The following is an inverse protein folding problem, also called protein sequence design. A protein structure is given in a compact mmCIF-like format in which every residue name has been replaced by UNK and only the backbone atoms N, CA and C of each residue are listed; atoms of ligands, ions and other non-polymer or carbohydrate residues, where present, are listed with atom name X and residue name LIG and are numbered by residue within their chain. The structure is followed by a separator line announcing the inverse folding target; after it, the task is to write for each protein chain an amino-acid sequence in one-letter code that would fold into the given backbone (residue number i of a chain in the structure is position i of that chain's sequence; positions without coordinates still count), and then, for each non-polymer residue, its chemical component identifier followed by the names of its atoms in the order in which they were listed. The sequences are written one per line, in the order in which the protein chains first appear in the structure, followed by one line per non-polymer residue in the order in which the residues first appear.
data_IF_895038317109
#
_entry.id   IF_895038317109
#
_cell.length_a   1.000
_cell.length_b   1.000
_cell.length_c   1.000
_cell.angle_alpha   90.00
_cell.angle_beta   90.00
_cell.angle_gamma   90.00
#
_symmetry.space_group_name_H-M   'P 1'
#
loop_
_entity.id
_entity.type
_entity.pdbx_description
1 polymer ?
#
# COMPACT_ATOMS: atom_id res chain seq x y z
N UNK A 1 4.06 13.52 -23.28
CA UNK A 1 4.56 13.95 -23.12
C UNK A 1 4.58 12.81 -22.56
N UNK A 2 4.62 12.94 -22.46
CA UNK A 2 5.07 12.83 -22.41
C UNK A 2 5.87 11.95 -21.77
N UNK A 3 5.50 11.30 -22.15
CA UNK A 3 5.88 10.77 -22.42
C UNK A 3 7.06 10.21 -22.27
N UNK A 4 7.29 10.39 -23.14
CA UNK A 4 8.75 10.34 -22.22
C UNK A 4 9.07 9.37 -21.16
N UNK A 5 7.37 9.21 -20.69
CA UNK A 5 7.40 7.78 -19.65
C UNK A 5 7.24 6.96 -20.03
N UNK A 6 7.21 6.64 -21.26
CA UNK A 6 7.86 5.62 -21.85
C UNK A 6 9.16 4.31 -21.42
N UNK A 7 10.13 5.51 -21.33
CA UNK A 7 11.62 5.26 -21.04
C UNK A 7 11.73 5.84 -19.71
N UNK A 8 12.32 4.91 -18.77
CA UNK A 8 12.60 5.09 -17.66
C UNK A 8 11.02 5.94 -16.63
N UNK A 9 9.93 5.43 -17.08
CA UNK A 9 9.20 5.50 -16.46
C UNK A 9 8.94 5.37 -14.76
N UNK A 10 8.87 6.75 -13.96
CA UNK A 10 9.16 6.75 -12.25
C UNK A 10 8.11 6.82 -11.72
N UNK A 11 6.98 6.48 -12.85
CA UNK A 11 6.15 5.86 -11.69
C UNK A 11 5.81 5.28 -10.27
N UNK A 12 5.48 6.03 -9.21
CA UNK A 12 5.63 4.97 -8.05
C UNK A 12 5.03 3.95 -8.09
N UNK A 13 5.31 2.89 -7.89
CA UNK A 13 4.72 1.51 -7.89
C UNK A 13 4.00 1.26 -6.31
N UNK A 14 2.55 0.90 -6.42
CA UNK A 14 2.09 0.54 -5.55
C UNK A 14 1.11 -0.55 -5.13
N UNK A 15 1.63 -1.18 -3.85
CA UNK A 15 1.07 -2.61 -3.92
C UNK A 15 -0.50 -2.18 -3.14
N UNK A 16 -1.20 -3.28 -4.09
CA UNK A 16 -2.06 -3.64 -2.75
C UNK A 16 -2.82 -4.69 -2.54
N UNK A 17 -3.07 -5.18 -1.22
CA UNK A 17 -3.16 -6.31 -1.00
C UNK A 17 -4.84 -6.45 -0.23
N UNK A 18 -5.62 -7.21 -1.09
CA UNK A 18 -6.99 -7.46 -0.41
C UNK A 18 -7.24 -8.34 -1.27
N UNK A 19 -8.05 -9.47 -0.26
CA UNK A 19 -8.70 -10.71 -0.58
C UNK A 19 -9.70 -10.17 -1.91
N UNK A 20 -10.45 -8.96 -1.62
CA UNK A 20 -11.47 -8.23 -2.33
C UNK A 20 -11.52 -7.88 -3.45
N UNK A 21 -11.74 -8.65 -4.74
CA UNK A 21 -11.44 -8.34 -6.04
C UNK A 21 -12.17 -7.48 -6.49
N UNK A 22 -12.85 -6.62 -6.06
CA UNK A 22 -13.42 -5.75 -6.53
C UNK A 22 -12.97 -4.56 -5.45
N UNK A 23 -12.65 -4.70 -4.61
CA UNK A 23 -11.54 -3.68 -3.64
C UNK A 23 -10.58 -3.00 -4.46
N UNK A 24 -9.47 -4.49 -4.86
CA UNK A 24 -8.69 -4.71 -6.07
C UNK A 24 -8.69 -3.85 -6.92
N UNK A 25 -9.63 -3.89 -8.02
CA UNK A 25 -10.00 -3.54 -9.28
C UNK A 25 -10.33 -1.83 -8.91
N UNK A 26 -10.83 -1.32 -7.75
CA UNK A 26 -11.64 -0.08 -7.34
C UNK A 26 -10.25 0.69 -6.84
N UNK A 27 -8.90 0.31 -6.16
CA UNK A 27 -8.09 0.78 -5.89
C UNK A 27 -6.76 1.21 -6.50
N UNK A 28 -6.97 -0.51 -8.24
CA UNK A 28 -5.80 0.17 -9.00
C UNK A 28 -6.86 1.30 -10.19
N UNK A 29 -7.84 1.36 -10.12
CA UNK A 29 -8.19 2.44 -11.24
C UNK A 29 -8.07 3.49 -10.94
N UNK A 30 -8.28 3.54 -9.77
CA UNK A 30 -8.24 5.69 -8.72
C UNK A 30 -6.58 5.84 -8.75
N UNK A 31 -5.97 5.10 -8.33
CA UNK A 31 -4.72 5.30 -8.16
C UNK A 31 -4.01 5.41 -9.60
N UNK A 32 -4.52 4.66 -10.47
CA UNK A 32 -3.70 4.57 -11.57
C UNK A 32 -4.24 6.19 -12.16
N UNK A 33 -5.43 6.70 -12.22
CA UNK A 33 -5.91 7.96 -12.46
C UNK A 33 -4.98 8.92 -11.92
N UNK A 34 -4.03 8.64 -10.70
CA UNK A 34 -3.91 9.70 -9.97
C UNK A 34 -1.84 9.76 -10.56
N UNK A 35 -2.10 8.85 -11.42
CA UNK A 35 -0.52 8.62 -12.04
C UNK A 35 0.78 7.48 -11.41
N UNK A 36 -0.06 6.88 -10.31
CA UNK A 36 0.73 6.19 -9.99
C UNK A 36 0.31 4.41 -10.86
N UNK A 37 1.23 4.00 -10.61
CA UNK A 37 1.32 2.24 -10.99
C UNK A 37 1.09 1.54 -10.04
N UNK A 38 0.27 0.04 -10.51
CA UNK A 38 -0.48 -0.44 -9.25
C UNK A 38 -0.34 -2.02 -9.78
N UNK A 39 0.17 -2.92 -8.17
CA UNK A 39 0.34 -4.27 -8.03
C UNK A 39 -0.95 -4.56 -6.95
N UNK A 40 -1.59 -5.86 -7.65
CA UNK A 40 -2.78 -5.91 -6.83
C UNK A 40 -2.03 -7.30 -6.34
N UNK A 41 -2.67 -8.02 -5.46
CA UNK A 41 -2.22 -9.12 -4.75
C UNK A 41 -3.48 -9.69 -3.85
N UNK A 42 -3.65 -10.60 -4.05
CA UNK A 42 -4.79 -11.57 -3.18
C UNK A 42 -4.53 -11.68 -1.60
N UNK A 43 -3.54 -12.33 -1.69
CA UNK A 43 -2.48 -12.50 0.16
C UNK A 43 -1.37 -12.25 -0.10
N UNK A 44 -0.63 -12.35 1.44
CA UNK A 44 0.17 -12.06 1.84
C UNK A 44 1.35 -12.98 1.07
N UNK A 45 1.06 -14.36 0.82
CA UNK A 45 2.36 -14.87 0.18
C UNK A 45 2.41 -14.75 -1.30
N UNK A 46 1.18 -14.27 -2.08
CA UNK A 46 1.41 -13.88 -3.49
C UNK A 46 2.64 -12.34 -3.21
N UNK A 47 2.23 -11.49 -2.26
CA UNK A 47 2.55 -10.56 -2.59
C UNK A 47 4.30 -10.65 -1.56
N UNK A 48 4.76 -11.74 -0.78
CA UNK A 48 6.02 -12.13 -0.51
C UNK A 48 6.77 -12.73 -1.93
N UNK A 49 5.86 -13.19 -2.51
CA UNK A 49 6.49 -13.71 -3.76
C UNK A 49 6.96 -13.24 -4.66
N UNK A 50 6.55 -11.88 -4.98
CA UNK A 50 7.14 -10.76 -5.79
C UNK A 50 8.61 -10.48 -5.66
N UNK A 51 9.79 -10.49 -6.78
CA UNK A 51 10.80 -10.56 -6.77
C UNK A 51 11.42 -9.04 -6.58
N UNK A 52 10.35 -7.66 -6.51
CA UNK A 52 11.02 -6.43 -6.24
C UNK A 52 10.22 -5.93 -5.83
N UNK A 53 9.84 -6.48 -4.46
CA UNK A 53 9.29 -5.80 -3.41
C UNK A 53 9.81 -4.69 -3.22
N UNK A 54 11.20 -4.45 -2.74
CA UNK A 54 11.74 -3.19 -2.44
C UNK A 54 11.47 -1.96 -3.03
N UNK A 55 11.41 -2.16 -4.61
CA UNK A 55 11.07 -1.23 -5.83
C UNK A 55 9.64 -0.35 -5.34
N UNK A 56 8.96 -1.20 -4.54
CA UNK A 56 7.63 -0.43 -4.59
C UNK A 56 7.88 0.58 -3.26
N UNK A 57 7.04 1.88 -4.04
CA UNK A 57 7.16 3.26 -2.81
C UNK A 57 6.04 3.15 -1.75
N UNK A 58 5.27 2.07 -1.86
CA UNK A 58 3.77 2.39 -0.79
C UNK A 58 3.32 0.94 -0.89
N UNK A 59 2.80 0.45 0.52
CA UNK A 59 2.13 -0.68 0.61
C UNK A 59 0.96 -0.52 0.67
N UNK A 60 -0.25 -0.68 0.02
CA UNK A 60 -1.57 -0.70 0.85
C UNK A 60 -2.10 -2.41 1.22
N UNK A 61 -2.55 -2.65 2.45
CA UNK A 61 -2.41 -3.57 3.04
C UNK A 61 -3.94 -4.09 3.75
N UNK A 62 -4.63 -4.75 3.71
CA UNK A 62 -5.76 -4.97 4.08
C UNK A 62 -5.53 -6.02 5.66
N UNK A 63 -6.41 -5.67 6.62
CA UNK A 63 -5.85 -6.51 7.73
C UNK A 63 -6.33 -7.85 7.84
N UNK A 64 -7.64 -8.13 6.93
CA UNK A 64 -7.85 -8.89 6.86
C UNK A 64 -7.97 -10.18 5.79
N UNK A 65 -6.73 -10.94 5.84
CA UNK A 65 -6.09 -11.74 4.99
C UNK A 65 -6.38 -12.99 5.00
N UNK A 66 -6.78 -13.76 3.75
CA UNK A 66 -6.52 -15.25 4.40
C UNK A 66 -5.39 -15.32 4.34
N UNK A 67 -4.77 -16.30 5.52
CA UNK A 67 -3.37 -16.88 5.94
C UNK A 67 -2.97 -16.33 6.84
N UNK A 68 -2.57 -15.01 6.39
CA UNK A 68 -1.98 -14.09 7.48
C UNK A 68 -2.50 -12.68 7.72
N UNK A 69 -2.39 -11.99 8.25
CA UNK A 69 -3.12 -10.87 8.93
C UNK A 69 -2.49 -9.96 8.25
N UNK A 70 -2.55 -8.62 8.08
CA UNK A 70 -1.82 -7.36 7.37
C UNK A 70 -0.90 -6.99 8.79
N UNK A 71 -0.83 -7.28 9.43
CA UNK A 71 0.50 -6.82 10.47
C UNK A 71 1.29 -8.38 10.50
N UNK A 72 0.93 -9.59 10.16
CA UNK A 72 1.81 -10.16 10.10
C UNK A 72 3.37 -10.48 8.49
N UNK A 73 1.92 -9.78 8.07
CA UNK A 73 2.64 -9.63 6.79
C UNK A 73 3.53 -8.60 6.38
N UNK A 74 3.25 -7.40 7.34
CA UNK A 74 4.18 -6.77 7.78
C UNK A 74 5.63 -6.73 8.21
N UNK A 75 5.43 -7.62 9.39
CA UNK A 75 6.44 -7.96 9.97
C UNK A 75 7.30 -9.25 9.26
N UNK A 76 6.37 -9.91 8.56
CA UNK A 76 7.38 -10.82 7.51
C UNK A 76 7.98 -9.90 6.13
N UNK A 77 7.37 -8.76 5.64
CA UNK A 77 8.14 -7.79 4.90
C UNK A 77 9.81 -7.20 5.82
N UNK A 78 9.14 -6.83 6.93
CA UNK A 78 10.82 -6.21 7.64
C UNK A 78 11.37 -7.13 7.68
N UNK A 79 11.28 -8.22 8.34
CA UNK A 79 12.11 -9.36 8.50
C UNK A 79 13.15 -9.71 6.98
N UNK A 80 12.09 -9.12 6.21
CA UNK A 80 13.49 -9.16 4.34
C UNK A 80 13.85 -7.85 4.71
N UNK A 81 13.73 -6.90 5.28
CA UNK A 81 14.11 -5.50 5.12
C UNK A 81 13.81 -4.68 4.15
N UNK A 82 12.23 -5.37 3.70
CA UNK A 82 11.08 -4.28 2.74
C UNK A 82 10.80 -3.46 3.59
N UNK A 83 11.23 -1.95 3.84
CA UNK A 83 10.94 -1.26 4.58
C UNK A 83 9.96 0.24 4.08
N UNK A 84 9.84 -0.37 3.21
CA UNK A 84 8.82 1.08 2.57
C UNK A 84 7.33 0.92 3.37
N UNK A 85 6.97 2.59 2.96
CA UNK A 85 5.52 2.78 3.92
C UNK A 85 4.47 1.69 3.48
N UNK A 86 3.80 1.36 4.25
CA UNK A 86 2.94 0.44 4.59
C UNK A 86 0.92 1.14 5.04
N UNK A 87 0.56 1.69 4.51
CA UNK A 87 -0.92 1.70 4.65
C UNK A 87 -1.79 0.47 5.26
N UNK A 88 -2.30 0.54 6.48
CA UNK A 88 -3.11 -0.78 6.89
C UNK A 88 -4.88 -0.35 6.10
N UNK A 89 -5.54 -1.01 5.63
CA UNK A 89 -6.81 -0.70 5.35
C UNK A 89 -7.75 -2.06 7.01
N UNK A 90 -8.75 -1.02 6.72
CA UNK A 90 -9.73 -2.30 8.03
C UNK A 90 -11.01 -1.47 7.89
N UNK A 91 -12.06 -2.85 7.85
CA UNK A 91 -13.44 -2.29 8.53
C UNK A 91 -14.02 -2.60 10.22
N UNK A 92 -12.69 -2.44 10.67
CA UNK A 92 -12.75 -2.91 11.90
C UNK A 92 -11.60 -2.49 12.69
N UNK A 93 -11.40 -1.41 12.80
CA UNK A 93 -10.25 -0.50 13.90
C UNK A 93 -10.93 -0.73 14.91
N UNK A 94 -10.18 -1.89 16.00
CA UNK A 94 -10.34 -2.35 17.44
C UNK A 94 -9.05 -0.92 18.15
N UNK A 95 -9.72 -0.95 19.32
CA UNK A 95 -8.34 -0.28 19.88
C UNK A 95 -7.09 -0.48 19.87
N UNK A 96 -7.33 -1.94 20.02
CA UNK A 96 -5.96 -2.73 20.39
C UNK A 96 -4.98 -2.59 19.23
N UNK A 97 -6.11 -2.56 17.52
CA UNK A 97 -5.13 -2.44 16.39
C UNK A 97 -4.43 -0.81 15.98
N UNK A 98 -5.46 -0.46 16.43
CA UNK A 98 -5.21 1.29 16.40
C UNK A 98 -3.66 1.39 17.33
N UNK A 99 -4.12 0.99 18.31
CA UNK A 99 -2.24 0.84 19.47
C UNK A 99 -1.22 0.27 18.34
N UNK A 100 -1.06 -0.75 17.92
CA UNK A 100 -0.40 -1.80 17.67
C UNK A 100 -0.29 -0.27 16.20
N UNK A 101 -1.01 -0.11 15.05
CA UNK A 101 -0.16 0.97 14.32
C UNK A 101 0.02 1.69 14.42
N UNK A 102 -0.12 2.68 15.55
CA UNK A 102 0.32 3.78 16.28
C UNK A 102 1.97 4.09 16.59
N UNK A 103 2.06 2.33 17.22
CA UNK A 103 3.33 2.28 18.04
C UNK A 103 4.80 1.66 16.60
N UNK A 104 3.97 1.23 15.48
CA UNK A 104 4.38 0.75 14.56
C UNK A 104 4.85 1.87 13.32
N UNK A 105 3.88 2.97 13.65
CA UNK A 105 3.81 4.12 12.98
C UNK A 105 3.25 4.21 11.52
N UNK A 106 2.22 3.41 11.56
CA UNK A 106 1.41 2.89 10.35
C UNK A 106 0.04 3.24 10.44
N UNK A 107 -0.08 4.38 9.71
CA UNK A 107 -1.64 4.91 9.26
C UNK A 107 -2.36 3.61 8.89
N UNK A 108 -3.58 3.98 9.48
CA UNK A 108 -4.99 3.12 9.27
C UNK A 108 -5.83 3.97 8.48
N UNK A 109 -6.39 3.55 7.61
CA UNK A 109 -7.95 3.95 6.71
C UNK A 109 -8.80 2.96 7.10
N UNK A 110 -9.75 3.34 7.43
CA UNK A 110 -10.90 2.82 7.54
C UNK A 110 -12.01 2.49 6.53
N UNK A 111 -12.58 1.48 6.18
CA UNK A 111 -13.47 1.09 5.23
C UNK A 111 -14.57 1.54 5.48
N UNK A 112 -15.83 1.80 4.56
CA UNK A 112 -15.38 1.80 3.02
C UNK A 112 -14.54 2.90 2.96
N UNK A 113 -14.01 2.75 1.34
CA UNK A 113 -12.70 3.37 1.37
C UNK A 113 -13.30 4.61 0.43
N UNK A 114 -13.98 5.63 1.10
CA UNK A 114 -14.66 6.85 0.52
C UNK A 114 -13.84 8.24 0.35
N UNK A 115 -14.04 9.18 -0.24
CA UNK A 115 -13.74 10.18 -0.37
C UNK A 115 -12.22 10.07 -0.64
N UNK A 116 -11.25 10.89 -0.27
CA UNK A 116 -9.77 10.86 -0.95
C UNK A 116 -9.03 10.94 0.30
N UNK A 117 -9.27 10.14 1.20
CA UNK A 117 -8.07 10.22 2.57
C UNK A 117 -7.28 9.27 2.49
N UNK A 118 -7.83 8.13 1.63
CA UNK A 118 -6.42 6.85 1.21
C UNK A 118 -5.59 7.38 0.20
N UNK A 119 -6.25 8.01 -0.73
CA UNK A 119 -5.40 8.67 -1.50
C UNK A 119 -4.70 9.72 -1.01
N UNK A 120 -4.84 10.43 -0.24
CA UNK A 120 -3.97 11.63 0.51
C UNK A 120 -3.04 10.80 1.33
N UNK A 121 -2.89 9.63 1.82
CA UNK A 121 -2.01 8.91 2.68
C UNK A 121 -1.28 8.50 1.61
N UNK A 122 -1.59 8.13 0.61
CA UNK A 122 -0.67 6.93 -0.49
C UNK A 122 0.36 8.45 -0.75
N UNK A 123 -0.30 9.54 -1.79
CA UNK A 123 0.58 10.87 -1.95
C UNK A 123 1.77 11.23 -1.07
N UNK A 124 1.19 11.05 0.74
CA UNK A 124 1.93 11.66 1.37
C UNK A 124 3.00 10.67 1.65
N UNK A 125 2.83 9.11 1.74
CA UNK A 125 3.90 8.64 1.50
C UNK A 125 5.06 8.28 0.42
N UNK A 126 4.30 8.50 -1.01
CA UNK A 126 5.14 8.23 -1.78
C UNK A 126 5.84 9.69 -2.12
N UNK A 127 5.71 10.74 -1.59
CA UNK A 127 6.18 12.02 -1.72
C UNK A 127 7.69 11.80 -1.70
N UNK A 128 8.14 12.41 -2.55
CA UNK A 128 9.37 12.66 -2.31
C UNK A 128 9.72 13.74 -1.82
N UNK A 129 10.87 13.45 -0.58
CA UNK A 129 11.53 14.77 0.36
C UNK A 129 11.79 15.83 -0.43
N UNK A 130 11.69 16.72 0.16
CA UNK A 130 11.38 18.16 -0.03
C UNK A 130 12.92 18.92 -0.98
N UNK A 131 13.09 18.87 -2.22
CA UNK A 131 14.53 19.26 -2.83
C UNK A 131 14.97 19.62 -1.91
N UNK A 132 16.04 19.40 -1.38
CA UNK A 132 17.01 20.21 -0.75
C UNK A 132 18.14 21.12 -1.29
N UNK A 133 17.34 22.01 -2.01
CA UNK A 133 18.03 22.97 -2.87
C UNK A 133 19.10 23.75 -2.05
#
# INVERSE_FOLDING_TARGET
MHKARAIGDSSPVVAVVDDDMAVRGSLKFSLEVEGFSVRTFANGDDLLGEAKLADFACFIIDQRLPGMSGFELVAAMRRQRIDGPVILITSQPTIILRERAARAGIPIVEKPLLGTTLLERVQAATAAPPAVC
#
